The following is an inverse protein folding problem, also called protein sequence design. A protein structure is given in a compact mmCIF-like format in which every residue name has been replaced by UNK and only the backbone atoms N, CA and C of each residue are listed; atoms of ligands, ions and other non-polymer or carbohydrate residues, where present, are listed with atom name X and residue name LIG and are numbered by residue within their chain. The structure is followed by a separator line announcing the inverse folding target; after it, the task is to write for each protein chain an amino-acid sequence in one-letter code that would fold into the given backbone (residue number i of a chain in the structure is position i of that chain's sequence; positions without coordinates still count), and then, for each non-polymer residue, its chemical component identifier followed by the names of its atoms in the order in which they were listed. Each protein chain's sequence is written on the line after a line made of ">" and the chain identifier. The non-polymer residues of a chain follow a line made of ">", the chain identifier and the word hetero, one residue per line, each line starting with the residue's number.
data_IF_502155271760
#
_entry.id   IF_502155271760
#
_cell.length_a   1.000
_cell.length_b   1.000
_cell.length_c   1.000
_cell.angle_alpha   90.00
_cell.angle_beta   90.00
_cell.angle_gamma   90.00
#
_symmetry.space_group_name_H-M   'P 1'
#
loop_
_entity.id
_entity.type
_entity.pdbx_description
1 polymer ?
#
# COMPACT_ATOMS: atom_id res chain seq x y z
N UNK A 1 23.21 -15.38 8.46
CA UNK A 1 22.54 -14.24 9.12
C UNK A 1 23.12 -13.25 10.25
N UNK A 2 24.09 -12.10 9.70
CA UNK A 2 24.80 -10.94 10.34
C UNK A 2 24.16 -10.29 11.60
N UNK A 3 22.69 -10.73 11.26
CA UNK A 3 21.70 -9.70 12.56
C UNK A 3 21.81 -10.58 14.09
N UNK A 4 21.18 -11.92 14.03
CA UNK A 4 21.08 -12.35 15.66
C UNK A 4 22.84 -12.11 16.34
N UNK A 5 24.05 -12.05 15.46
CA UNK A 5 25.21 -11.41 16.18
C UNK A 5 25.81 -9.91 16.50
N UNK A 6 24.15 -8.92 15.79
CA UNK A 6 23.89 -7.78 16.33
C UNK A 6 23.31 -7.98 17.62
N UNK A 7 22.79 -8.49 18.20
CA UNK A 7 21.91 -8.62 19.25
C UNK A 7 22.55 -8.77 20.53
N UNK A 8 22.77 -7.77 21.38
CA UNK A 8 22.87 -8.02 22.78
C UNK A 8 22.15 -8.80 24.33
N UNK A 9 22.52 -9.10 25.12
CA UNK A 9 21.89 -9.65 26.30
C UNK A 9 21.01 -9.03 26.74
N UNK A 10 20.56 -7.97 26.67
CA UNK A 10 19.10 -6.63 27.10
C UNK A 10 18.24 -7.24 26.36
N UNK A 11 18.43 -7.23 24.50
CA UNK A 11 17.86 -7.31 23.21
C UNK A 11 16.94 -8.19 23.86
N UNK A 12 17.77 -9.87 24.19
CA UNK A 12 16.78 -10.72 24.73
C UNK A 12 15.77 -10.95 25.74
N UNK A 13 15.75 -10.24 26.21
CA UNK A 13 15.62 -9.73 27.86
C UNK A 13 14.27 -9.18 27.30
N UNK A 14 14.47 -8.45 26.13
CA UNK A 14 12.95 -7.43 25.96
C UNK A 14 12.26 -7.99 25.13
N UNK A 15 12.24 -9.60 24.43
CA UNK A 15 11.71 -10.15 23.65
C UNK A 15 10.12 -10.70 24.18
N UNK A 16 9.72 -10.53 25.68
CA UNK A 16 9.04 -10.69 25.78
C UNK A 16 7.70 -9.57 25.57
N UNK A 17 7.80 -8.42 25.43
CA UNK A 17 7.25 -7.24 25.14
C UNK A 17 6.95 -7.39 23.46
N UNK A 18 8.16 -7.70 22.56
CA UNK A 18 8.31 -8.02 21.17
C UNK A 18 6.95 -9.07 21.08
N UNK A 19 7.29 -9.78 21.57
CA UNK A 19 6.28 -11.06 21.50
C UNK A 19 4.40 -11.00 22.02
N UNK A 20 4.52 -10.36 23.11
CA UNK A 20 3.34 -9.55 23.35
C UNK A 20 2.46 -8.46 22.70
N UNK A 21 3.57 -7.79 21.56
CA UNK A 21 2.64 -7.13 20.44
C UNK A 21 2.17 -8.19 19.24
N UNK A 22 2.71 -8.35 19.10
CA UNK A 22 2.59 -10.35 18.16
C UNK A 22 1.80 -10.72 18.36
N UNK A 23 1.42 -11.03 19.51
CA UNK A 23 -0.12 -11.96 20.06
C UNK A 23 -0.65 -10.68 19.80
N UNK A 24 -0.92 -9.40 20.36
CA UNK A 24 -1.99 -8.12 20.05
C UNK A 24 -2.48 -8.27 18.35
N UNK A 25 -1.50 -8.49 17.35
CA UNK A 25 -1.32 -8.67 15.76
C UNK A 25 -2.45 -9.85 15.60
N UNK A 26 -2.33 -11.18 16.53
CA UNK A 26 -3.12 -11.90 16.27
C UNK A 26 -4.33 -12.22 16.91
N UNK A 27 -4.64 -11.39 17.74
CA UNK A 27 -5.67 -11.29 18.51
C UNK A 27 -6.71 -10.72 18.15
N UNK A 28 -6.51 -9.44 16.98
CA UNK A 28 -6.99 -8.23 16.59
C UNK A 28 -6.97 -8.46 14.72
N UNK A 29 -8.08 -8.24 13.97
CA UNK A 29 -7.79 -8.15 13.15
C UNK A 29 -8.32 -6.53 12.35
N UNK A 30 -8.03 -5.57 12.44
CA UNK A 30 -8.02 -4.19 11.87
C UNK A 30 -9.26 -4.07 10.84
N UNK A 31 -8.91 -5.22 9.47
CA UNK A 31 -9.56 -4.98 8.44
C UNK A 31 -10.71 -5.87 8.42
N UNK A 32 -11.44 -6.53 9.46
CA UNK A 32 -12.70 -7.38 9.63
C UNK A 32 -13.38 -7.15 10.89
N UNK A 33 -12.87 -6.20 11.66
CA UNK A 33 -13.66 -5.93 13.04
C UNK A 33 -13.09 -4.35 13.25
N UNK A 34 -13.87 -3.99 14.06
CA UNK A 34 -13.61 -3.03 14.89
C UNK A 34 -12.19 -3.28 15.95
N UNK A 35 -11.52 -2.51 16.30
CA UNK A 35 -10.54 -2.62 17.27
C UNK A 35 -10.41 -1.94 18.47
N UNK A 36 -10.09 -1.41 19.52
CA UNK A 36 -9.83 -0.44 20.40
C UNK A 36 -8.15 -0.03 20.59
N UNK A 37 -8.00 0.63 19.35
CA UNK A 37 -6.61 0.76 19.29
C UNK A 37 -6.37 2.65 19.05
N UNK A 38 -7.54 3.23 19.01
CA UNK A 38 -7.60 4.60 18.81
C UNK A 38 -7.09 4.97 17.82
N UNK A 39 -6.41 6.34 18.37
CA UNK A 39 -5.02 6.61 17.55
C UNK A 39 -3.72 6.49 17.63
N UNK A 40 -3.78 5.53 18.57
CA UNK A 40 -2.35 5.15 18.94
C UNK A 40 -1.19 4.85 17.52
N UNK A 41 -0.18 4.84 17.46
CA UNK A 41 1.21 4.72 16.32
C UNK A 41 1.67 3.62 16.74
N UNK A 42 2.86 3.41 15.87
CA UNK A 42 3.43 2.10 15.76
C UNK A 42 5.12 2.81 16.88
N UNK A 43 5.51 4.02 17.04
CA UNK A 43 5.90 4.38 17.43
C UNK A 43 5.65 4.39 19.13
N UNK A 44 4.18 4.60 19.64
CA UNK A 44 4.16 4.02 20.81
C UNK A 44 4.55 2.57 21.43
N UNK A 45 4.03 1.70 20.19
CA UNK A 45 4.71 0.10 20.68
C UNK A 45 6.02 -0.05 20.15
N UNK A 46 6.89 0.20 19.91
CA UNK A 46 8.39 0.54 19.68
C UNK A 46 9.04 1.08 20.41
N UNK A 47 8.53 1.73 21.80
CA UNK A 47 9.02 2.65 22.86
C UNK A 47 9.43 1.67 23.67
N UNK A 48 8.65 0.89 23.87
CA UNK A 48 8.27 -0.76 24.28
C UNK A 48 9.47 -1.96 23.86
N UNK A 49 10.30 -1.60 22.58
CA UNK A 49 10.99 -2.90 21.71
C UNK A 49 12.53 -2.22 22.71
N UNK A 50 13.28 -3.22 22.18
CA UNK A 50 14.83 -2.83 22.49
C UNK A 50 15.11 -2.43 21.30
N UNK A 51 15.88 -1.13 20.97
CA UNK A 51 16.34 -0.63 20.29
C UNK A 51 16.91 -1.31 19.27
N UNK A 52 17.54 -2.30 18.88
CA UNK A 52 18.05 -2.72 17.51
C UNK A 52 16.86 -3.80 17.19
N UNK A 53 16.03 -4.19 17.43
CA UNK A 53 14.63 -4.91 17.20
C UNK A 53 13.69 -3.59 16.47
N UNK A 54 13.44 -2.17 16.96
CA UNK A 54 12.94 -1.48 16.93
C UNK A 54 13.14 -0.70 15.34
N UNK A 55 14.51 -0.65 15.83
CA UNK A 55 15.62 -0.25 13.93
C UNK A 55 15.23 -1.07 13.10
N UNK A 56 15.19 -2.16 13.31
CA UNK A 56 15.12 -3.86 12.07
C UNK A 56 13.52 -3.31 11.86
N UNK A 57 12.72 -3.27 12.45
CA UNK A 57 11.18 -3.38 12.36
C UNK A 57 10.76 -1.95 11.94
N UNK A 58 11.30 -1.08 12.29
CA UNK A 58 11.02 0.40 11.34
C UNK A 58 11.88 0.37 9.93
N UNK A 59 12.56 0.31 9.64
CA UNK A 59 13.05 -0.59 8.74
C UNK A 59 12.06 -1.69 7.82
N UNK A 60 11.84 -2.26 8.06
CA UNK A 60 10.46 -2.91 7.32
C UNK A 60 9.30 -2.56 7.19
N UNK A 61 8.98 -2.15 8.29
CA UNK A 61 7.79 -1.14 8.18
C UNK A 61 7.50 0.07 7.35
N UNK A 62 8.84 0.61 7.22
CA UNK A 62 9.18 2.14 6.20
C UNK A 62 8.86 1.42 4.22
N UNK A 63 9.29 0.14 4.55
CA UNK A 63 9.23 -0.60 3.02
C UNK A 63 7.90 -1.06 2.81
N UNK A 64 7.42 -1.40 3.72
CA UNK A 64 5.96 -2.11 3.68
C UNK A 64 4.82 -1.04 3.68
N UNK A 65 5.32 0.24 4.32
CA UNK A 65 3.81 1.19 4.61
C UNK A 65 4.17 2.61 4.28
N UNK A 66 5.43 2.59 3.55
CA UNK A 66 6.27 3.99 3.10
C UNK A 66 6.14 5.09 3.98
N UNK A 67 5.77 5.01 5.25
CA UNK A 67 5.86 6.03 6.71
C UNK A 67 6.36 5.75 7.55
N UNK A 68 6.37 6.95 8.58
CA UNK A 68 7.49 6.57 9.79
C UNK A 68 6.78 5.91 11.09
N UNK A 69 7.42 5.36 12.13
CA UNK A 69 6.79 4.65 13.18
C UNK A 69 5.24 5.93 13.62
N UNK A 70 5.97 7.04 13.89
CA UNK A 70 4.95 7.86 14.17
C UNK A 70 3.37 8.32 13.39
N UNK A 71 4.15 7.88 12.20
CA UNK A 71 2.68 8.33 11.19
C UNK A 71 1.82 7.29 10.88
N UNK A 72 2.10 5.98 10.99
CA UNK A 72 1.34 4.69 10.91
C UNK A 72 0.49 4.53 11.96
N UNK A 73 -0.93 4.60 11.86
CA UNK A 73 -1.50 4.00 12.98
C UNK A 73 -1.39 2.22 13.26
N UNK A 74 -1.26 1.97 14.19
CA UNK A 74 -1.29 0.46 15.18
C UNK A 74 -1.89 -0.36 14.14
N UNK A 75 -2.73 0.04 14.16
CA UNK A 75 -4.07 -0.68 13.54
C UNK A 75 -3.67 -0.83 12.22
N UNK A 76 -2.65 -0.40 11.20
CA UNK A 76 -2.63 -0.09 9.95
C UNK A 76 -1.22 -1.20 10.38
N UNK A 77 -0.16 -1.07 11.11
CA UNK A 77 0.79 -2.43 11.24
C UNK A 77 0.47 -3.42 11.88
N UNK A 78 -0.84 -3.71 12.54
CA UNK A 78 -1.16 -4.92 13.27
C UNK A 78 -1.82 -5.97 11.76
N UNK A 79 -2.17 -4.79 10.61
CA UNK A 79 -2.96 -5.50 9.70
C UNK A 79 -1.59 -5.76 8.56
N UNK A 80 -0.86 -4.99 8.84
CA UNK A 80 0.36 -5.88 7.95
C UNK A 80 1.06 -6.66 8.36
N UNK A 81 1.30 -6.93 9.72
CA UNK A 81 2.24 -7.79 10.30
C UNK A 81 1.50 -9.19 10.28
N UNK A 82 -0.03 -9.35 10.14
CA UNK A 82 -1.32 -10.41 10.08
C UNK A 82 -0.73 -10.86 8.63
N UNK A 83 -1.15 -9.77 7.62
CA UNK A 83 -1.25 -10.32 6.56
C UNK A 83 -0.07 -11.29 5.28
N UNK A 84 1.14 -10.38 6.04
CA UNK A 84 2.97 -10.51 5.61
C UNK A 84 3.21 -11.19 6.35
N UNK A 85 3.29 -11.55 7.57
CA UNK A 85 4.05 -12.13 8.67
C UNK A 85 3.69 -13.30 9.49
N UNK A 86 2.74 -12.97 10.29
CA UNK A 86 1.85 -14.02 11.24
C UNK A 86 1.29 -14.88 10.64
N UNK A 87 0.50 -15.05 9.73
CA UNK A 87 -1.13 -15.45 9.47
C UNK A 87 -0.19 -16.63 8.05
N UNK A 88 0.97 -15.88 7.40
CA UNK A 88 1.00 -16.28 5.92
C UNK A 88 2.65 -16.45 5.89
N UNK A 89 3.32 -17.91 5.89
CA UNK A 89 5.02 -17.48 5.76
C UNK A 89 5.21 -17.62 3.91
N UNK A 90 4.37 -17.86 3.43
CA UNK A 90 4.55 -18.24 1.76
C UNK A 90 3.95 -16.28 1.13
N UNK A 91 4.33 -15.55 2.07
CA UNK A 91 3.36 -14.26 1.83
C UNK A 91 4.47 -13.34 1.85
N UNK A 92 6.04 -13.92 2.22
CA UNK A 92 7.14 -13.34 1.53
C UNK A 92 8.08 -13.69 0.50
N UNK A 93 7.21 -15.03 -0.69
CA UNK A 93 7.66 -14.98 -1.84
C UNK A 93 7.23 -13.63 -2.40
N UNK A 94 7.96 -12.86 -3.15
CA UNK A 94 7.95 -11.85 -3.90
C UNK A 94 7.94 -12.30 -5.59
N UNK A 95 6.45 -12.20 -5.96
CA UNK A 95 6.23 -12.33 -7.05
C UNK A 95 6.41 -11.06 -8.23
N UNK A 96 7.25 -10.96 -9.38
CA UNK A 96 7.31 -9.56 -9.98
C UNK A 96 6.40 -9.58 -11.18
N UNK A 97 6.03 -8.55 -11.57
CA UNK A 97 5.49 -8.69 -13.08
C UNK A 97 6.60 -8.86 -14.20
N UNK A 98 7.06 -9.13 -14.99
CA UNK A 98 7.17 -10.00 -16.09
C UNK A 98 8.43 -8.68 -16.75
N UNK A 99 8.09 -7.40 -17.24
CA UNK A 99 7.93 -6.30 -17.20
C UNK A 99 7.58 -4.74 -17.02
N UNK A 100 7.97 -3.99 -17.28
CA UNK A 100 7.05 -2.40 -17.00
C UNK A 100 5.53 -2.62 -16.84
N UNK A 101 5.13 -2.13 -16.01
CA UNK A 101 3.68 -1.68 -15.48
C UNK A 101 2.80 -1.71 -16.97
N UNK A 102 3.07 -1.03 -17.73
CA UNK A 102 2.09 -0.05 -18.74
C UNK A 102 2.00 -1.59 -19.74
N UNK A 103 3.14 -2.31 -20.18
CA UNK A 103 3.01 -3.78 -21.22
C UNK A 103 2.22 -4.61 -20.16
N UNK A 104 2.47 -4.76 -18.88
CA UNK A 104 2.03 -6.29 -17.79
C UNK A 104 1.08 -6.34 -17.41
N UNK A 105 0.42 -5.14 -17.75
CA UNK A 105 -0.91 -4.63 -16.59
C UNK A 105 -1.38 -3.66 -17.51
N UNK A 106 -1.34 -2.46 -17.91
CA UNK A 106 -2.09 -1.40 -18.16
C UNK A 106 -2.98 -1.23 -19.48
N UNK A 107 -1.63 -1.95 -20.47
CA UNK A 107 -1.94 -2.57 -21.57
C UNK A 107 -3.22 -3.12 -21.95
N UNK A 108 -2.95 -4.23 -21.03
CA UNK A 108 -4.41 -5.51 -21.47
C UNK A 108 -5.73 -5.24 -20.80
N UNK A 109 -5.45 -4.06 -19.43
CA UNK A 109 -6.44 -3.95 -18.98
C UNK A 109 -7.35 -3.00 -19.91
N UNK A 110 -6.64 -2.23 -20.43
CA UNK A 110 -7.16 -0.79 -21.42
C UNK A 110 -7.82 -1.75 -22.85
N UNK A 111 -7.36 -2.76 -23.05
CA UNK A 111 -7.36 -3.45 -24.32
C UNK A 111 -8.90 -4.28 -23.91
N UNK A 112 -8.90 -4.95 -22.61
CA UNK A 112 -10.04 -5.66 -22.27
C UNK A 112 -11.01 -5.26 -22.83
N UNK A 113 -10.96 -3.81 -21.58
CA UNK A 113 -12.56 -2.77 -21.62
C UNK A 113 -13.05 -2.48 -22.56
N UNK A 114 -11.91 -1.87 -24.01
CA UNK A 114 -12.54 -1.69 -25.39
C UNK A 114 -13.13 -2.66 -25.74
N UNK A 115 -12.76 -3.86 -25.73
CA UNK A 115 -13.16 -5.13 -26.48
C UNK A 115 -14.54 -5.38 -25.75
N UNK A 116 -14.49 -5.33 -24.75
CA UNK A 116 -16.13 -5.08 -24.19
C UNK A 116 -16.60 -4.20 -24.54
N UNK A 117 -16.60 -3.19 -24.98
CA UNK A 117 -17.47 -2.19 -24.98
C UNK A 117 -17.54 -1.02 -24.39
N UNK A 118 -16.35 -0.27 -23.75
CA UNK A 118 -16.10 0.50 -22.66
C UNK A 118 -15.37 1.22 -23.69
N UNK A 119 -15.30 2.41 -22.82
CA UNK A 119 -14.89 3.58 -23.17
C UNK A 119 -13.96 4.50 -22.23
N UNK A 120 -12.73 4.74 -22.70
CA UNK A 120 -11.66 5.35 -21.90
C UNK A 120 -11.88 7.06 -22.26
N UNK A 121 -11.86 8.09 -21.30
CA UNK A 121 -11.25 9.13 -21.46
C UNK A 121 -9.78 10.08 -20.56
N UNK A 122 -8.74 9.84 -21.24
CA UNK A 122 -7.81 10.51 -20.70
C UNK A 122 -7.82 11.89 -20.51
N UNK A 123 -7.22 12.70 -20.11
CA UNK A 123 -7.69 14.21 -19.52
C UNK A 123 -8.57 14.81 -19.63
N UNK A 124 -9.58 14.08 -18.18
CA UNK A 124 -10.82 14.13 -18.06
C UNK A 124 -10.79 13.74 -16.52
N UNK A 125 -10.43 15.39 -16.02
CA UNK A 125 -10.31 15.49 -14.78
C UNK A 125 -11.79 15.68 -14.07
N UNK A 126 -12.53 14.78 -13.33
CA UNK A 126 -13.82 14.75 -12.72
C UNK A 126 -13.38 16.05 -11.74
N UNK A 127 -14.97 16.97 -11.35
CA UNK A 127 -14.48 18.32 -10.72
C UNK A 127 -15.45 18.34 -9.64
N UNK A 128 -16.67 17.81 -10.62
CA UNK A 128 -17.86 17.82 -9.25
C UNK A 128 -18.96 16.79 -9.55
N UNK A 129 -19.70 15.92 -8.39
CA UNK A 129 -21.16 15.65 -8.69
C UNK A 129 -22.24 16.04 -8.07
N UNK A 130 -23.29 16.07 -9.39
CA UNK A 130 -24.69 16.63 -8.92
C UNK A 130 -25.38 15.46 -8.99
N UNK A 131 -26.51 15.56 -7.74
CA UNK A 131 -27.61 14.35 -7.92
C UNK A 131 -29.08 15.30 -8.46
N UNK A 132 -29.76 14.78 -9.29
CA UNK A 132 -30.47 14.78 -9.86
C UNK A 132 -31.52 13.42 -9.05
N UNK A 133 -33.14 13.48 -9.31
CA UNK A 133 -33.99 12.22 -9.31
C UNK A 133 -33.45 11.18 -8.59
N UNK A 134 -33.30 10.35 -9.85
CA UNK A 134 -32.43 8.99 -9.56
C UNK A 134 -31.31 9.22 -10.13
N UNK A 135 -30.44 9.44 -10.67
CA UNK A 135 -29.19 9.70 -11.32
C UNK A 135 -28.17 10.92 -10.95
N UNK A 136 -26.75 10.51 -11.14
CA UNK A 136 -26.14 11.29 -11.17
C UNK A 136 -25.22 12.01 -12.28
N UNK A 137 -24.87 12.90 -12.23
CA UNK A 137 -24.55 13.99 -13.10
C UNK A 137 -22.86 14.25 -13.16
N UNK A 138 -22.17 13.68 -13.37
CA UNK A 138 -20.70 13.94 -13.54
C UNK A 138 -20.03 14.89 -14.59
N UNK A 139 -19.23 15.89 -13.71
CA UNK A 139 -18.61 16.94 -14.20
C UNK A 139 -17.43 16.98 -14.68
N UNK A 140 -16.32 16.95 -15.80
CA UNK A 140 -15.59 17.12 -15.82
C UNK A 140 -14.84 17.99 -16.87
N UNK A 141 -13.22 18.45 -16.44
CA UNK A 141 -12.26 19.03 -17.92
C UNK A 141 -11.75 18.90 -18.21
N UNK A 142 -12.11 18.47 -19.67
CA UNK A 142 -11.06 17.98 -20.79
C UNK A 142 -9.72 18.86 -20.87
N UNK A 143 -8.65 18.58 -21.89
CA UNK A 143 -7.80 18.83 -21.80
C UNK A 143 -7.31 20.41 -21.85
N UNK A 144 -8.88 21.11 -22.88
CA UNK A 144 -8.62 22.59 -23.27
C UNK A 144 -9.33 23.15 -22.13
N UNK A 145 -9.87 23.03 -21.00
CA UNK A 145 -10.35 23.35 -19.87
C UNK A 145 -12.00 23.72 -19.87
N UNK A 146 -12.92 23.01 -20.96
CA UNK A 146 -13.95 22.74 -21.71
C UNK A 146 -14.60 22.05 -20.52
N UNK A 147 -15.55 22.04 -19.43
CA UNK A 147 -16.38 21.29 -18.61
C UNK A 147 -17.37 20.68 -19.27
N UNK A 148 -17.36 19.46 -19.55
CA UNK A 148 -18.46 18.20 -19.94
C UNK A 148 -18.96 17.42 -18.91
N UNK A 149 -19.97 16.91 -19.41
CA UNK A 149 -20.83 16.31 -18.59
C UNK A 149 -21.59 14.81 -18.88
N UNK A 150 -22.24 13.75 -18.14
CA UNK A 150 -22.58 12.84 -18.14
C UNK A 150 -23.88 12.53 -17.13
N UNK A 151 -24.70 12.01 -17.58
CA UNK A 151 -25.75 11.28 -16.29
C UNK A 151 -26.10 9.98 -16.29
N UNK A 152 -25.59 9.38 -15.35
CA UNK A 152 -25.62 8.19 -15.11
C UNK A 152 -26.54 7.87 -13.84
N UNK A 153 -27.01 6.48 -13.55
CA UNK A 153 -27.52 5.94 -12.89
C UNK A 153 -26.73 5.62 -11.58
N UNK A 154 -25.59 5.15 -12.13
CA UNK A 154 -24.21 4.56 -10.98
C UNK A 154 -23.53 5.09 -11.05
N UNK A 155 -22.30 5.38 -10.38
CA UNK A 155 -20.86 5.99 -10.24
C UNK A 155 -20.21 4.93 -9.47
N UNK A 156 -18.84 4.91 -9.75
CA UNK A 156 -18.19 4.22 -9.27
C UNK A 156 -16.84 5.25 -8.62
N UNK A 157 -16.52 5.61 -7.67
CA UNK A 157 -15.01 6.20 -7.32
C UNK A 157 -13.69 5.50 -7.15
N UNK A 158 -13.02 5.39 -7.87
CA UNK A 158 -12.03 4.89 -8.07
C UNK A 158 -10.25 5.68 -7.90
N UNK A 159 -10.85 6.35 -6.74
CA UNK A 159 -9.79 7.99 -6.41
C UNK A 159 -9.17 7.41 -5.38
N UNK A 160 -7.62 7.92 -5.50
CA UNK A 160 -6.76 8.18 -4.07
C UNK A 160 -7.95 9.32 -2.95
N UNK A 161 -7.06 8.78 -1.64
CA UNK A 161 -7.97 9.69 -1.04
C UNK A 161 -7.94 10.99 -0.46
N UNK A 162 -6.65 11.84 -0.78
CA UNK A 162 -6.99 13.16 -1.19
C UNK A 162 -7.91 13.57 -2.55
N UNK A 163 -7.73 12.87 -3.40
CA UNK A 163 -8.58 13.43 -4.48
C UNK A 163 -10.21 12.85 -4.32
N UNK A 164 -10.55 11.49 -3.39
CA UNK A 164 -11.88 11.46 -2.88
C UNK A 164 -12.07 12.80 -1.79
N UNK A 165 -11.29 12.82 -0.77
CA UNK A 165 -11.86 13.99 -0.07
C UNK A 165 -12.31 15.56 -0.96
N UNK A 166 -11.52 15.53 -1.93
CA UNK A 166 -11.68 17.03 -2.86
C UNK A 166 -12.97 16.93 -3.35
N UNK A 167 -13.44 15.53 -4.58
CA UNK A 167 -14.52 15.54 -5.08
C UNK A 167 -15.46 15.86 -3.67
N UNK A 168 -15.82 14.94 -2.96
CA UNK A 168 -16.88 14.25 -2.23
C UNK A 168 -17.29 15.71 -1.25
N UNK A 169 -16.28 16.80 -0.92
CA UNK A 169 -16.34 17.74 0.15
C UNK A 169 -16.82 19.17 -0.84
N UNK A 170 -15.64 18.69 -2.06
CA UNK A 170 -16.75 20.10 -3.03
C UNK A 170 -17.71 20.04 -3.99
N UNK A 171 -18.67 19.17 -3.71
CA UNK A 171 -19.86 18.63 -4.01
C UNK A 171 -20.80 18.61 -3.16
N UNK A 172 -22.21 19.57 -3.42
CA UNK A 172 -22.48 19.94 -2.55
C UNK A 172 -23.79 18.66 -2.66
N UNK A 173 -24.05 18.14 -3.38
CA UNK A 173 -24.54 16.73 -3.03
C UNK A 173 -24.15 15.65 -2.19
N UNK A 174 -22.78 15.46 -1.92
CA UNK A 174 -22.25 14.67 -1.22
C UNK A 174 -21.48 15.19 0.20
N UNK A 175 -21.12 16.20 0.44
CA UNK A 175 -20.51 17.29 1.13
C UNK A 175 -20.36 17.32 2.65
N UNK A 176 -21.99 17.24 2.72
CA UNK A 176 -22.45 16.79 4.69
C UNK A 176 -22.31 15.47 4.88
N UNK A 177 -22.89 14.96 4.23
CA UNK A 177 -22.23 13.50 4.84
C UNK A 177 -20.46 12.62 4.89
N UNK A 178 -19.90 13.98 3.60
CA UNK A 178 -18.80 13.74 3.16
C UNK A 178 -17.66 14.01 4.27
N UNK A 179 -18.30 15.31 5.21
CA UNK A 179 -17.39 16.22 6.31
C UNK A 179 -17.18 15.38 7.60
N UNK A 180 -17.78 13.96 7.78
CA UNK A 180 -18.62 12.96 8.83
C UNK A 180 -17.22 12.05 8.44
N UNK A 181 -16.59 12.59 7.31
CA UNK A 181 -15.78 11.08 7.16
C UNK A 181 -13.87 11.17 6.93
N UNK A 182 -13.14 10.28 7.46
CA UNK A 182 -12.23 10.57 7.46
C UNK A 182 -11.15 9.92 6.18
N UNK A 183 -10.33 10.37 5.29
CA UNK A 183 -9.83 10.30 4.41
C UNK A 183 -8.06 10.19 4.82
N UNK A 184 -7.60 9.32 4.06
CA UNK A 184 -6.06 9.08 4.75
C UNK A 184 -5.74 10.20 3.62
N UNK A 185 -3.88 10.68 4.00
CA UNK A 185 -3.14 11.80 3.22
C UNK A 185 -2.43 10.58 2.15
N UNK A 186 -2.19 11.32 0.89
CA UNK A 186 -1.26 10.61 0.12
C UNK A 186 -0.08 11.13 0.30
N UNK A 187 1.05 10.15 0.12
CA UNK A 187 2.53 9.91 0.53
C UNK A 187 3.14 10.03 -1.28
N UNK A 188 3.88 11.52 -0.82
CA UNK A 188 4.95 11.35 -1.86
C UNK A 188 6.23 10.33 -1.61
N UNK A 189 6.88 9.75 -3.06
CA UNK A 189 7.78 8.64 -2.76
C UNK A 189 8.78 9.35 -4.09
N UNK A 190 9.78 8.54 -3.95
CA UNK A 190 10.91 8.74 -5.45
C UNK A 190 11.58 7.24 -5.71
N UNK A 191 11.79 7.96 -6.64
CA UNK A 191 12.38 6.03 -7.06
C UNK A 191 13.03 6.94 -8.44
N UNK A 192 14.32 6.13 -7.71
CA UNK A 192 15.99 6.04 -8.01
C UNK A 192 16.00 4.75 -9.22
N UNK A 193 16.35 5.22 -10.65
CA UNK A 193 17.22 3.92 -11.22
C UNK A 193 18.63 3.86 -11.44
N UNK A 194 19.53 3.18 -11.73
CA UNK A 194 21.04 3.43 -11.56
C UNK A 194 21.00 2.19 -11.96
N UNK A 195 21.67 2.78 -13.62
CA UNK A 195 22.16 1.67 -14.38
C UNK A 195 24.04 1.41 -14.01
N UNK A 196 24.52 0.33 -14.04
CA UNK A 196 26.00 0.01 -13.78
C UNK A 196 26.42 -0.80 -14.71
N UNK A 197 27.73 -0.93 -15.05
CA UNK A 197 28.53 -1.59 -15.89
C UNK A 197 28.84 -3.04 -15.50
N UNK A 198 28.82 -3.12 -14.44
CA UNK A 198 28.75 -4.34 -13.68
C UNK A 198 27.74 -4.30 -12.85
N UNK A 199 27.43 -5.92 -13.06
CA UNK A 199 26.28 -6.62 -11.96
C UNK A 199 27.23 -6.47 -10.67
N UNK A 200 26.39 -7.00 -9.39
CA UNK A 200 27.15 -7.11 -7.62
C UNK A 200 27.49 -8.26 -7.65
N UNK A 201 28.05 -8.80 -7.20
CA UNK A 201 28.05 -9.92 -6.61
C UNK A 201 27.01 -10.86 -6.51
N UNK A 202 26.67 -12.14 -6.99
CA UNK A 202 25.77 -12.96 -6.64
C UNK A 202 25.04 -12.79 -4.87
N UNK A 203 23.50 -12.66 -4.84
CA UNK A 203 23.05 -11.97 -3.44
C UNK A 203 21.58 -12.43 -3.93
N UNK A 204 20.90 -11.66 -2.90
CA UNK A 204 18.96 -11.63 -2.93
C UNK A 204 18.87 -10.60 -3.74
N UNK A 205 17.65 -10.90 -4.77
CA UNK A 205 16.87 -9.69 -6.11
C UNK A 205 16.46 -8.68 -5.17
N UNK A 206 16.53 -8.19 -4.15
CA UNK A 206 15.35 -7.18 -3.51
C UNK A 206 16.63 -6.58 -1.98
N UNK A 207 16.61 -5.80 -1.49
CA UNK A 207 17.16 -5.78 -0.38
C UNK A 207 16.17 -4.29 0.83
N UNK A 208 15.97 -4.39 1.72
CA UNK A 208 15.30 -3.48 2.64
C UNK A 208 16.90 -2.69 2.99
N UNK A 209 16.86 -1.71 3.43
CA UNK A 209 17.78 -0.61 4.04
C UNK A 209 17.17 0.16 5.15
N UNK A 210 18.41 -0.02 6.21
CA UNK A 210 18.27 0.62 7.45
C UNK A 210 19.31 1.43 7.83
N UNK A 211 18.98 2.03 9.25
CA UNK A 211 20.51 2.94 8.98
C UNK A 211 20.30 4.58 8.93
N UNK A 212 21.21 4.71 8.16
CA UNK A 212 21.45 6.40 8.05
C UNK A 212 21.23 5.69 6.12
N UNK A 213 20.65 5.09 5.52
CA UNK A 213 20.45 5.40 3.78
C UNK A 213 19.41 6.13 3.75
N UNK A 214 19.19 6.76 2.39
CA UNK A 214 18.31 7.40 2.32
C UNK A 214 17.50 6.95 1.20
N UNK A 215 17.92 5.30 0.63
CA UNK A 215 17.26 4.36 0.16
C UNK A 215 16.18 3.68 1.03
N UNK A 216 15.00 3.61 1.34
CA UNK A 216 14.50 2.58 1.68
C UNK A 216 14.26 0.89 1.57
N UNK A 217 14.42 0.79 0.10
CA UNK A 217 14.61 -0.54 -0.25
C UNK A 217 15.00 -0.27 -1.76
N UNK A 218 15.47 -1.56 -2.42
CA UNK A 218 15.81 -1.97 -3.71
C UNK A 218 15.86 -2.97 -4.46
N UNK A 219 15.41 -3.31 -5.62
CA UNK A 219 15.51 -4.05 -6.42
C UNK A 219 16.24 -4.49 -7.84
N UNK A 220 16.59 -5.49 -8.16
CA UNK A 220 17.54 -5.74 -8.60
C UNK A 220 16.92 -6.50 -10.40
N UNK A 221 16.26 -5.07 -11.23
CA UNK A 221 15.54 -5.72 -12.08
C UNK A 221 15.98 -6.59 -13.08
N UNK A 222 16.98 -6.89 -13.51
CA UNK A 222 17.84 -7.77 -14.37
C UNK A 222 16.93 -9.49 -13.52
N UNK A 223 16.88 -9.83 -12.73
CA UNK A 223 16.31 -10.83 -12.10
C UNK A 223 14.63 -11.24 -12.31
N UNK A 224 13.85 -9.65 -12.92
CA UNK A 224 12.87 -10.85 -12.74
C UNK A 224 12.14 -9.88 -13.85
N UNK A 225 12.53 -9.00 -14.76
CA UNK A 225 11.83 -8.21 -15.43
C UNK A 225 13.00 -8.78 -16.93
N UNK A 226 12.11 -8.65 -18.12
CA UNK A 226 12.85 -9.80 -19.49
C UNK A 226 13.50 -7.95 -19.92
N UNK A 227 13.00 -7.31 -20.06
CA UNK A 227 14.34 -6.26 -20.60
C UNK A 227 15.09 -6.00 -20.11
N UNK A 228 15.51 -5.50 -18.70
CA UNK A 228 16.87 -5.93 -17.85
C UNK A 228 17.25 -7.00 -17.91
N UNK A 229 16.91 -8.10 -17.86
CA UNK A 229 17.24 -9.36 -18.00
C UNK A 229 18.39 -9.39 -19.38
N UNK A 230 17.80 -9.25 -20.65
CA UNK A 230 18.13 -9.27 -21.74
C UNK A 230 19.32 -8.62 -21.86
N UNK A 231 19.39 -6.89 -21.99
CA UNK A 231 20.41 -5.76 -21.49
C UNK A 231 21.67 -6.61 -20.53
N UNK A 232 21.26 -7.21 -19.48
CA UNK A 232 22.36 -7.55 -18.42
C UNK A 232 23.13 -9.02 -19.51
N UNK A 233 22.65 -9.52 -20.09
CA UNK A 233 22.97 -10.75 -20.63
C UNK A 233 23.44 -10.49 -21.82
N UNK A 234 23.95 -8.79 -22.49
CA UNK A 234 24.37 -8.43 -23.58
C UNK A 234 25.08 -8.16 -23.02
N UNK A 235 25.02 -6.94 -22.23
CA UNK A 235 26.41 -6.16 -21.88
C UNK A 235 27.30 -6.44 -20.28
N UNK A 236 27.03 -7.15 -19.69
CA UNK A 236 26.93 -7.61 -18.17
C UNK A 236 27.16 -6.75 -17.23
N UNK A 237 26.23 -5.35 -17.49
CA UNK A 237 25.60 -4.33 -16.59
C UNK A 237 24.32 -4.67 -16.28
N UNK A 238 23.74 -3.65 -14.79
CA UNK A 238 22.73 -3.99 -14.09
C UNK A 238 21.99 -3.03 -14.01
N UNK A 239 20.72 -2.89 -13.51
CA UNK A 239 20.17 -2.08 -13.47
C UNK A 239 19.45 -2.18 -11.71
N UNK A 240 19.30 -1.18 -10.87
CA UNK A 240 18.96 -1.25 -9.50
C UNK A 240 17.98 0.11 -9.78
N UNK A 241 16.49 -0.22 -9.74
CA UNK A 241 16.00 0.31 -8.55
C UNK A 241 15.69 0.54 -7.10
N UNK A 242 15.97 1.57 -6.59
CA UNK A 242 15.57 1.92 -5.22
C UNK A 242 14.54 3.01 -4.89
N UNK A 243 13.83 2.87 -3.94
CA UNK A 243 12.61 3.35 -3.57
C UNK A 243 13.31 4.12 -1.99
N UNK A 244 12.30 5.59 -2.43
CA UNK A 244 12.28 6.78 -1.39
C UNK A 244 11.16 6.51 -0.97
N UNK A 245 10.51 6.70 0.48
CA UNK A 245 9.61 6.79 0.89
C UNK A 245 9.30 7.74 1.95
N UNK A 246 11.09 8.80 1.96
CA UNK A 246 10.33 9.79 3.10
C UNK A 246 11.95 9.11 3.73
N UNK A 247 11.69 10.29 4.66
CA UNK A 247 10.27 11.72 5.21
C UNK A 247 10.46 12.40 4.04
N UNK A 248 9.43 13.75 4.72
CA UNK A 248 8.94 14.55 3.46
C UNK A 248 10.70 15.54 3.38
N UNK A 249 11.32 15.69 4.17
CA UNK A 249 12.28 16.70 4.13
C UNK A 249 13.46 15.71 3.61
N UNK A 250 13.61 14.40 3.28
CA UNK A 250 14.60 13.94 2.29
C UNK A 250 13.78 14.42 1.05
N UNK A 251 12.81 14.24 0.69
CA UNK A 251 12.33 14.04 -0.57
C UNK A 251 12.04 15.81 -1.08
N UNK A 252 12.22 16.81 -0.42
CA UNK A 252 11.88 17.91 -0.20
C UNK A 252 13.53 17.60 -0.58
N UNK A 253 14.86 17.46 -0.75
CA UNK A 253 16.17 17.56 -1.52
C UNK A 253 15.69 17.79 -3.09
N UNK A 254 17.10 18.16 -3.48
CA UNK A 254 16.92 18.36 -4.86
C UNK A 254 17.28 17.12 -5.78
N UNK A 255 16.73 16.80 -6.70
CA UNK A 255 17.29 15.83 -7.27
C UNK A 255 18.69 14.97 -7.59
N UNK A 256 19.51 16.02 -8.44
CA UNK A 256 21.03 15.82 -7.85
C UNK A 256 21.51 15.13 -6.51
N UNK A 257 20.51 16.04 -5.53
CA UNK A 257 21.36 14.92 -4.15
C UNK A 257 20.82 14.11 -3.85
N UNK A 258 19.69 13.85 -4.42
CA UNK A 258 18.61 12.58 -4.05
C UNK A 258 19.51 11.67 -5.00
N UNK A 259 20.22 11.51 -6.06
CA UNK A 259 20.78 10.70 -7.42
C UNK A 259 22.27 10.62 -6.25
N UNK A 260 22.65 11.62 -6.06
CA UNK A 260 24.15 11.43 -5.31
C UNK A 260 24.36 10.79 -4.15
N UNK A 261 22.89 10.53 -3.56
CA UNK A 261 22.87 9.61 -1.95
C UNK A 261 22.33 8.37 -2.26
N UNK A 262 21.61 8.29 -3.45
CA UNK A 262 21.53 6.99 -3.73
C UNK A 262 22.58 6.03 -4.28
N UNK A 263 23.07 6.66 -5.09
CA UNK A 263 24.66 6.46 -5.99
C UNK A 263 25.70 5.61 -5.14
N UNK A 264 25.46 6.57 -3.52
CA UNK A 264 26.59 6.35 -2.68
C UNK A 264 26.36 5.22 -1.39
N UNK A 265 24.84 5.19 -1.44
CA UNK A 265 24.50 4.28 -0.79
C UNK A 265 24.24 2.86 -1.03
N UNK A 266 24.08 2.96 -2.12
CA UNK A 266 24.13 1.32 -3.39
C UNK A 266 26.07 0.98 -3.46
N UNK A 267 27.02 1.89 -3.23
CA UNK A 267 28.21 1.53 -3.54
C UNK A 267 28.80 1.54 -2.22
N UNK A 268 27.95 1.62 -0.80
CA UNK A 268 28.15 1.31 0.32
C UNK A 268 27.55 0.18 0.57
N UNK A 269 27.04 -0.49 -0.11
CA UNK A 269 25.96 -1.45 0.13
C UNK A 269 26.74 -2.95 -1.23
N UNK A 270 27.27 -2.40 -1.77
CA UNK A 270 28.02 -3.17 -3.23
C UNK A 270 29.10 -2.48 -3.41
N UNK A 271 30.48 -2.05 -2.48
CA UNK A 271 31.51 -1.35 -2.67
C UNK A 271 31.86 -1.91 -4.52
N UNK A 272 31.63 -3.01 -5.11
CA UNK A 272 32.03 -3.51 -6.47
C UNK A 272 31.43 -2.71 -7.34
N UNK A 273 30.54 -1.97 -6.80
CA UNK A 273 29.71 -1.07 -7.94
C UNK A 273 30.63 0.22 -8.01
N UNK A 274 31.05 0.60 -7.25
CA UNK A 274 32.59 2.22 -7.49
C UNK A 274 33.12 2.26 -8.75
N UNK A 275 32.69 3.45 -9.22
CA UNK A 275 33.16 3.62 -10.36
C UNK A 275 32.87 3.28 -11.85
N UNK A 276 31.57 2.12 -11.71
CA UNK A 276 30.18 1.39 -12.64
C UNK A 276 29.58 2.09 -12.89
N UNK A 277 28.87 3.29 -12.35
CA UNK A 277 27.88 4.09 -12.62
C UNK A 277 27.49 4.42 -14.13
N UNK A 278 26.86 3.74 -15.20
CA UNK A 278 26.40 4.44 -16.72
C UNK A 278 25.51 5.55 -16.64
N UNK A 279 24.54 5.41 -16.09
CA UNK A 279 23.34 6.03 -16.00
C UNK A 279 22.50 6.13 -14.89
N UNK A 280 22.10 7.28 -14.74
CA UNK A 280 21.05 7.88 -13.53
C UNK A 280 19.74 8.45 -13.83
N UNK A 281 18.29 7.78 -13.09
CA UNK A 281 16.89 8.97 -13.19
C UNK A 281 16.29 8.56 -12.43
N UNK A 282 15.55 9.49 -12.07
CA UNK A 282 15.16 9.93 -10.70
C UNK A 282 13.09 10.25 -10.56
N UNK A 283 12.55 9.63 -10.57
CA UNK A 283 10.83 10.34 -10.58
C UNK A 283 10.86 10.67 -9.27
N UNK A 284 9.87 11.83 -9.15
CA UNK A 284 9.03 11.63 -8.15
C UNK A 284 7.00 11.68 -8.32
N UNK A 285 6.76 11.33 -7.40
CA UNK A 285 5.08 10.31 -7.49
C UNK A 285 4.55 11.80 -6.96
N UNK A 286 3.57 11.72 -7.47
CA UNK A 286 2.79 12.95 -6.42
C UNK A 286 2.30 12.09 -5.32
N UNK A 287 1.64 13.11 -4.02
CA UNK A 287 1.15 12.35 -3.03
C UNK A 287 -0.11 11.73 -3.22
N UNK A 288 0.16 10.63 -3.83
CA UNK A 288 -0.85 9.40 -4.16
C UNK A 288 -1.02 8.24 -3.01
N UNK A 289 0.14 7.92 -2.93
CA UNK A 289 0.47 6.83 -2.28
C UNK A 289 -0.45 6.84 -0.88
N UNK A 290 -1.53 5.51 -0.64
CA UNK A 290 -2.21 5.63 0.62
C UNK A 290 -1.50 5.10 1.86
N UNK A 291 -1.58 6.74 2.53
CA UNK A 291 -0.94 6.02 3.95
C UNK A 291 -1.95 5.35 4.78
N UNK A 292 -1.17 4.23 4.92
CA UNK A 292 -2.20 2.97 5.02
C UNK A 292 -2.73 3.12 6.80
N UNK A 293 -3.75 3.84 6.84
CA UNK A 293 -4.73 3.85 8.25
C UNK A 293 -5.53 2.83 8.39
N UNK A 294 -5.65 1.72 8.48
CA UNK A 294 -6.70 0.49 8.40
C UNK A 294 -7.24 0.51 9.64
N UNK A 295 -9.03 0.61 9.63
CA UNK A 295 -9.61 0.35 10.85
C UNK A 295 -11.06 0.57 9.92
N UNK A 296 -11.84 -0.88 10.83
CA UNK A 296 -13.33 -1.21 10.15
C UNK A 296 -13.89 0.00 10.86
N UNK A 297 -13.63 1.35 11.04
CA UNK A 297 -14.20 2.61 11.74
C UNK A 297 -15.35 2.82 10.70
N UNK A 298 -16.86 3.58 10.89
CA UNK A 298 -17.52 3.64 10.41
C UNK A 298 -17.62 5.11 9.38
N UNK A 299 -16.53 5.76 10.45
CA UNK A 299 -15.83 7.03 9.89
C UNK A 299 -15.13 6.85 8.81
N UNK A 300 -14.71 5.69 8.30
CA UNK A 300 -13.95 5.27 7.08
C UNK A 300 -14.76 5.05 5.45
N UNK A 301 -14.82 5.55 4.71
CA UNK A 301 -15.57 5.24 3.67
C UNK A 301 -15.61 4.04 2.83
N UNK A 302 -16.55 3.35 2.94
CA UNK A 302 -16.73 1.68 2.18
C UNK A 302 -17.12 2.07 0.92
N UNK A 303 -16.87 0.28 0.85
CA UNK A 303 -17.12 -0.06 -0.70
C UNK A 303 -18.74 0.41 -1.19
N UNK A 304 -19.57 0.27 -0.70
CA UNK A 304 -20.73 0.37 -0.25
C UNK A 304 -20.88 2.35 0.29
N UNK A 305 -20.90 3.21 -0.47
CA UNK A 305 -21.21 4.50 -0.21
C UNK A 305 -22.32 5.00 0.52
N UNK A 306 -22.64 6.28 1.44
CA UNK A 306 -23.69 6.61 1.84
C UNK A 306 -24.57 7.09 0.72
N UNK A 307 -24.11 7.08 -0.52
CA UNK A 307 -25.01 7.79 -1.65
C UNK A 307 -25.85 6.98 -2.47
N UNK A 308 -26.72 6.89 -2.23
CA UNK A 308 -27.24 5.98 -3.32
C UNK A 308 -26.86 5.97 -4.90
N UNK A 309 -27.05 4.97 -5.43
CA UNK A 309 -25.81 4.86 -6.81
C UNK A 309 -24.21 4.95 -6.99
N UNK A 310 -23.88 5.47 -5.66
CA UNK A 310 -22.57 5.87 -5.93
C UNK A 310 -21.87 4.54 -5.28
N UNK A 311 -21.08 3.91 -5.69
CA UNK A 311 -19.82 2.53 -4.83
C UNK A 311 -18.45 3.63 -4.72
N UNK A 312 -17.64 2.62 -4.50
CA UNK A 312 -16.19 3.24 -4.04
C UNK A 312 -15.33 1.96 -4.33
N UNK A 313 -14.00 2.23 -4.33
CA UNK A 313 -12.61 1.21 -4.88
C UNK A 313 -12.18 1.88 -4.84
N UNK A 314 -10.83 1.17 -4.09
CA UNK A 314 -9.32 1.40 -3.60
C UNK A 314 -8.78 0.49 -2.76
N UNK A 315 -7.82 0.82 -2.29
CA UNK A 315 -6.99 0.51 -1.23
C UNK A 315 -6.98 0.40 -0.22
N UNK A 316 -7.51 1.82 0.20
CA UNK A 316 -7.77 2.69 1.29
C UNK A 316 -9.60 2.79 1.79
N UNK A 317 -10.48 2.01 1.31
CA UNK A 317 -11.48 1.88 1.75
C UNK A 317 -11.42 1.05 2.67
N UNK A 318 -13.07 1.30 3.68
CA UNK A 318 -13.45 0.06 4.39
C UNK A 318 -13.64 -1.21 3.52
N UNK A 319 -13.62 -2.29 3.43
CA UNK A 319 -14.18 -3.41 3.31
C UNK A 319 -13.56 -5.03 3.90
N UNK A 320 -14.57 -5.75 4.57
CA UNK A 320 -14.31 -6.97 5.41
C UNK A 320 -13.62 -8.14 4.69
N UNK A 321 -12.49 -7.67 4.05
CA UNK A 321 -11.47 -8.74 3.21
C UNK A 321 -10.20 -8.46 3.77
N UNK A 322 -9.24 -9.42 4.04
CA UNK A 322 -7.97 -9.78 4.66
C UNK A 322 -6.99 -8.99 3.58
N UNK A 323 -7.18 -7.88 2.69
CA UNK A 323 -6.41 -7.77 1.56
C UNK A 323 -5.40 -6.49 2.04
N UNK A 324 -4.35 -6.11 1.08
CA UNK A 324 -3.95 -4.93 0.96
C UNK A 324 -3.62 -4.54 -0.39
N UNK A 325 -3.01 -3.19 -0.46
CA UNK A 325 -2.73 -2.52 -1.67
C UNK A 325 -3.21 -3.05 -2.60
N UNK A 326 -2.57 -3.33 -3.50
CA UNK A 326 -2.85 -4.01 -4.96
C UNK A 326 -4.47 -5.06 -4.95
N UNK A 327 -4.16 -5.87 -4.28
CA UNK A 327 -4.66 -6.64 -3.92
C UNK A 327 -6.15 -6.61 -3.54
N UNK A 328 -6.40 -5.09 -2.51
CA UNK A 328 -7.36 -4.88 -1.96
C UNK A 328 -7.90 -3.90 -3.01
N UNK A 329 -7.19 -3.14 -4.01
CA UNK A 329 -7.58 -2.22 -4.92
C UNK A 329 -8.51 -3.12 -5.81
N UNK A 330 -8.02 -4.01 -6.54
CA UNK A 330 -8.39 -5.20 -7.29
C UNK A 330 -10.17 -5.67 -6.80
N UNK A 331 -9.68 -6.32 -5.10
CA UNK A 331 -11.23 -6.64 -4.38
C UNK A 331 -11.98 -5.60 -4.37
N UNK A 332 -11.50 -4.69 -3.87
CA UNK A 332 -12.94 -3.68 -3.55
C UNK A 332 -13.28 -3.17 -4.92
N UNK A 333 -12.65 -3.09 -5.93
CA UNK A 333 -13.34 -2.91 -7.69
C UNK A 333 -13.85 -3.75 -7.45
N UNK A 334 -13.79 -5.31 -7.95
CA UNK A 334 -15.12 -6.82 -8.00
C UNK A 334 -16.02 -6.41 -7.32
N UNK A 335 -16.20 -5.90 -5.58
CA UNK A 335 -17.13 -5.33 -5.03
C UNK A 335 -17.84 -4.26 -5.58
N UNK A 336 -17.66 -3.69 -5.60
CA UNK A 336 -18.01 -1.64 -6.65
C UNK A 336 -18.40 -2.73 -7.35
N UNK A 337 -17.93 -2.68 -8.47
CA UNK A 337 -18.35 -3.64 -9.76
C UNK A 337 -20.11 -4.33 -9.14
N UNK A 338 -19.79 -5.32 -8.05
CA UNK A 338 -21.15 -6.16 -7.98
C UNK A 338 -21.96 -5.51 -7.29
N UNK A 339 -22.01 -4.73 -6.46
CA UNK A 339 -22.86 -2.90 -6.22
C UNK A 339 -23.70 -2.79 -7.17
N UNK A 340 -23.01 -2.34 -8.65
CA UNK A 340 -23.89 -2.00 -9.66
C UNK A 340 -24.77 -3.30 -9.89
N UNK A 341 -23.83 -4.64 -10.24
CA UNK A 341 -24.49 -5.45 -10.54
C UNK A 341 -26.05 -6.25 -9.77
N UNK A 342 -25.84 -5.91 -8.65
CA UNK A 342 -27.31 -6.13 -7.55
C UNK A 342 -28.24 -4.84 -8.05
N UNK A 343 -27.56 -3.93 -8.31
CA UNK A 343 -28.88 -3.29 -8.51
C UNK A 343 -29.44 -3.42 -9.63
N UNK A 344 -29.09 -4.06 -10.89
CA UNK A 344 -29.58 -4.36 -12.07
C UNK A 344 -29.78 -5.70 -12.05
N UNK A 345 -30.11 -6.38 -10.82
CA UNK A 345 -30.54 -7.61 -10.04
C UNK A 345 -30.03 -9.28 -10.84
N UNK A 346 -28.31 -8.55 -11.03
CA UNK A 346 -27.21 -9.57 -12.09
C UNK A 346 -26.54 -10.16 -11.48
N UNK A 347 -26.38 -11.34 -11.46
CA UNK A 347 -25.83 -12.07 -10.48
C UNK A 347 -24.19 -11.66 -10.34
N UNK A 348 -24.03 -11.49 -9.06
CA UNK A 348 -22.47 -11.40 -8.44
C UNK A 348 -21.31 -12.05 -8.97
N UNK A 349 -20.55 -11.11 -9.55
CA UNK A 349 -18.45 -11.47 -9.57
C UNK A 349 -17.96 -12.50 -8.24
N UNK A 350 -17.54 -13.54 -8.75
CA UNK A 350 -17.20 -14.27 -7.21
C UNK A 350 -15.78 -13.59 -6.82
N UNK A 351 -16.07 -13.20 -5.34
CA UNK A 351 -14.92 -12.48 -4.85
C UNK A 351 -14.24 -13.85 -3.95
N UNK A 352 -12.73 -14.01 -4.35
CA UNK A 352 -12.09 -14.85 -4.19
C UNK A 352 -11.94 -14.98 -2.59
N UNK A 353 -12.15 -15.38 -1.64
CA UNK A 353 -11.77 -15.64 0.09
C UNK A 353 -10.17 -16.03 0.47
N UNK A 354 -9.91 -14.81 1.11
CA UNK A 354 -8.22 -15.13 1.14
C UNK A 354 -7.85 -16.08 1.96
N UNK A 355 -6.99 -17.10 1.32
CA UNK A 355 -6.44 -17.95 1.52
C UNK A 355 -6.10 -17.97 2.93
N UNK A 356 -6.44 -19.33 3.71
CA UNK A 356 -6.47 -19.51 5.77
C UNK A 356 -5.42 -20.05 6.09
N UNK A 357 -5.05 -19.46 7.32
CA UNK A 357 -3.67 -19.20 7.83
C UNK A 357 -3.37 -21.04 8.03
N UNK A 358 -1.74 -21.29 8.06
CA UNK A 358 -1.68 -22.07 8.05
C UNK A 358 -2.29 -23.09 9.35
N UNK A 359 -2.40 -23.67 9.92
CA UNK A 359 -3.10 -24.91 11.15
C UNK A 359 -2.66 -24.51 12.10
N UNK A 360 -1.16 -24.03 12.41
CA UNK A 360 -0.51 -23.83 13.87
C UNK A 360 -0.92 -22.35 14.16
N UNK A 361 -0.84 -21.44 12.69
CA UNK A 361 -1.49 -19.45 12.82
C UNK A 361 -2.77 -19.49 13.53
N UNK A 362 -3.41 -20.49 12.58
CA UNK A 362 -4.67 -20.62 12.73
C UNK A 362 -5.41 -20.92 14.05
N UNK A 363 -4.85 -22.15 14.53
CA UNK A 363 -4.95 -22.72 16.17
C UNK A 363 -4.99 -21.78 17.36
N UNK A 364 -3.46 -20.94 16.79
CA UNK A 364 -3.09 -19.59 17.96
C UNK A 364 -4.04 -18.50 17.81
N UNK A 365 -4.30 -18.06 16.43
CA UNK A 365 -5.30 -17.12 16.46
C UNK A 365 -6.81 -16.87 17.08
N UNK A 366 -7.32 -18.22 16.76
CA UNK A 366 -8.68 -18.77 17.17
C UNK A 366 -8.42 -18.74 18.67
N UNK A 367 -7.46 -19.22 19.59
CA UNK A 367 -7.62 -19.41 20.78
C UNK A 367 -7.10 -17.54 21.57
N UNK A 368 -6.24 -17.27 21.01
CA UNK A 368 -6.21 -15.98 21.37
C UNK A 368 -7.57 -14.70 21.48
N UNK A 369 -8.06 -14.82 20.29
CA UNK A 369 -9.52 -14.19 19.36
C UNK A 369 -10.50 -14.91 20.54
N UNK A 370 -10.45 -15.90 21.05
CA UNK A 370 -11.57 -16.45 22.10
C UNK A 370 -10.99 -16.12 23.25
N UNK A 371 -10.10 -16.28 24.03
CA UNK A 371 -9.97 -15.50 25.30
C UNK A 371 -9.88 -13.80 25.30
N UNK A 372 -9.88 -13.14 24.30
CA UNK A 372 -10.06 -11.62 24.06
C UNK A 372 -11.93 -11.69 24.12
N UNK A 373 -12.60 -12.35 23.65
CA UNK A 373 -13.89 -12.40 23.56
C UNK A 373 -14.88 -12.46 24.96
N UNK A 374 -13.90 -14.19 25.67
CA UNK A 374 -14.47 -14.29 26.43
C UNK A 374 -14.32 -12.81 27.87
N UNK A 375 -13.27 -12.33 27.85
CA UNK A 375 -12.42 -11.26 28.81
C UNK A 375 -13.65 -10.48 28.57
N UNK A 376 -13.90 -9.80 27.21
CA UNK A 376 -14.98 -8.68 26.83
C UNK A 376 -15.79 -8.99 27.62
N UNK A 377 -16.72 -9.92 27.65
CA UNK A 377 -17.63 -10.87 28.25
C UNK A 377 -17.86 -10.44 29.55
N UNK A 378 -16.85 -10.80 30.53
CA UNK A 378 -16.58 -10.28 32.04
C UNK A 378 -16.42 -8.96 32.37
N UNK A 379 -16.23 -8.39 31.55
CA UNK A 379 -16.06 -6.69 31.52
C UNK A 379 -17.16 -6.17 31.20
N UNK A 380 -18.11 -6.49 30.41
CA UNK A 380 -19.78 -6.13 30.61
C UNK A 380 -20.80 -6.60 31.26
N UNK A 381 -20.36 -7.28 31.93
CA UNK A 381 -20.92 -7.94 33.56
C UNK A 381 -20.40 -6.86 34.35
#
# INVERSE_FOLDING_TARGET
>A
PRFLAMMTPFDFLGLPRVTGSLYLALAYDPLCEPTPLGERTVAELLAAWPPRLSAFISALMRSGLAARPEEVPLSGFLAFLRFYTLLRRDAWAFDYLPDEIESALLTPLTNAIREAGGTLRTSARVTRLERGDEQWTVFWQNEHGAEEQITVPHVVLALDGPAAQALLTGSSATATEAAKLTFPHGLETGVVRLWFNRAPAAGAESGICSGDLSIDNFFWLHKFQRGAAAWHRATGGTVVEAHIYGPPDVLALPDATLLARAVTDMQRIHPELRGNLAHQTIQRNDPTHTRFGAGFDERHLAVTSPWPGIFCCGDWLRYAHPSLFLERACVTGLAAANGVLAAHQIPAWPILPATPPEAPARVLERGLRGVRRWAARRRGR
#
